data_IF_269453374107
#
_entry.id   IF_269453374107
#
_cell.length_a   1.000
_cell.length_b   1.000
_cell.length_c   1.000
_cell.angle_alpha   90.00
_cell.angle_beta   90.00
_cell.angle_gamma   90.00
#
_symmetry.space_group_name_H-M   'P 1'
#
loop_
_entity.id
_entity.type
_entity.pdbx_description
1 polymer ?
#
# COMPACT_ATOMS: atom_id res chain seq x y z
N UNK A 1 -19.42 -13.41 5.17
CA UNK A 1 -19.38 -12.26 4.32
C UNK A 1 -17.76 -11.98 4.14
N UNK A 2 -18.20 -12.07 2.62
CA UNK A 2 -16.48 -12.58 2.15
C UNK A 2 -15.67 -11.15 1.46
N UNK A 3 -15.15 -10.36 2.04
CA UNK A 3 -14.35 -9.27 1.56
C UNK A 3 -13.46 -9.35 0.20
N UNK A 4 -14.54 -8.33 -1.00
CA UNK A 4 -13.32 -8.58 -2.16
C UNK A 4 -12.39 -7.83 -2.42
N UNK A 5 -11.48 -7.69 -2.72
CA UNK A 5 -10.20 -6.60 -3.15
C UNK A 5 -10.11 -6.75 -4.60
N UNK A 6 -10.21 -5.49 -5.14
CA UNK A 6 -9.71 -5.38 -6.71
C UNK A 6 -8.16 -4.29 -6.27
N UNK A 7 -7.41 -5.11 -7.57
CA UNK A 7 -6.16 -5.20 -7.83
C UNK A 7 -4.93 -5.15 -6.71
N UNK A 8 -4.29 -6.24 -6.82
CA UNK A 8 -3.25 -6.51 -6.43
C UNK A 8 -1.90 -5.56 -5.92
N UNK A 9 -2.32 -4.20 -6.21
CA UNK A 9 -0.81 -3.48 -5.99
C UNK A 9 -0.86 -2.74 -4.31
N UNK A 10 -0.02 -2.08 -4.12
CA UNK A 10 0.25 -1.91 -2.73
C UNK A 10 -0.96 -1.57 -1.89
N UNK A 11 -1.64 -0.98 -1.91
CA UNK A 11 -3.17 -0.66 -1.27
C UNK A 11 -4.30 -1.75 -1.27
N UNK A 12 -4.38 -2.61 -2.41
CA UNK A 12 -4.20 -4.11 -1.82
C UNK A 12 -4.47 -5.41 -1.20
N UNK A 13 -2.22 -5.17 -1.83
CA UNK A 13 -2.11 -6.33 -0.89
C UNK A 13 -2.48 -5.86 1.25
N UNK A 14 -1.95 -4.31 0.77
CA UNK A 14 -1.80 -3.72 2.44
C UNK A 14 -3.52 -4.18 2.77
N UNK A 15 -4.32 -3.86 2.04
CA UNK A 15 -5.82 -4.35 2.62
C UNK A 15 -6.06 -5.90 3.19
N UNK A 16 -5.63 -6.32 1.87
CA UNK A 16 -5.67 -8.41 2.10
C UNK A 16 -4.38 -8.90 3.91
N UNK A 17 -3.41 -8.00 3.60
CA UNK A 17 -2.67 -8.64 4.75
C UNK A 17 -3.57 -8.07 5.89
N UNK A 18 -3.94 -6.91 5.78
CA UNK A 18 -5.22 -6.32 7.46
C UNK A 18 -6.43 -7.12 7.46
N UNK A 19 -6.67 -7.57 6.29
CA UNK A 19 -7.99 -8.57 6.64
C UNK A 19 -7.59 -9.90 7.29
N UNK A 20 -6.87 -10.22 6.88
CA UNK A 20 -5.95 -11.68 7.27
C UNK A 20 -5.61 -11.41 9.25
N UNK A 21 -5.24 -10.73 9.18
CA UNK A 21 -4.52 -10.20 11.02
C UNK A 21 -6.28 -9.96 11.26
N UNK A 22 -7.26 -9.53 10.93
CA UNK A 22 -8.19 -9.48 11.89
C UNK A 22 -9.47 -10.78 11.76
N UNK A 23 -8.60 -11.76 10.64
CA UNK A 23 -9.41 -13.00 10.47
C UNK A 23 -10.58 -12.68 9.80
N UNK A 24 -10.27 -12.14 8.85
CA UNK A 24 -11.46 -11.33 7.59
C UNK A 24 -11.51 -12.32 6.36
N UNK A 25 -12.42 -13.38 6.02
CA UNK A 25 -11.86 -14.07 5.24
C UNK A 25 -12.52 -12.77 3.49
N UNK A 26 -11.05 -13.15 2.55
CA UNK A 26 -11.33 -12.16 1.46
C UNK A 26 -10.44 -12.87 0.38
N UNK A 27 -10.51 -12.33 -0.85
CA UNK A 27 -10.04 -12.37 -2.07
C UNK A 27 -9.47 -10.98 -2.42
N UNK A 28 -8.23 -11.56 -3.38
CA UNK A 28 -7.82 -10.52 -3.92
C UNK A 28 -7.40 -10.67 -5.52
N UNK A 29 -8.46 -9.81 -6.41
CA UNK A 29 -8.84 -10.32 -7.71
C UNK A 29 -7.40 -9.26 -8.36
N UNK A 30 -6.87 -10.13 -8.68
CA UNK A 30 -5.68 -9.09 -10.14
C UNK A 30 -5.86 -9.27 -11.52
N UNK A 31 -6.19 -7.90 -12.15
CA UNK A 31 -6.67 -8.33 -13.67
C UNK A 31 -4.76 -8.73 -14.19
N UNK A 32 -3.86 -8.53 -14.21
CA UNK A 32 -2.45 -8.72 -14.66
C UNK A 32 -2.14 -10.27 -14.43
N UNK A 33 -1.45 -10.69 -15.01
CA UNK A 33 -0.74 -11.91 -14.42
C UNK A 33 0.08 -12.31 -13.11
N UNK A 34 0.32 -11.33 -12.43
CA UNK A 34 1.29 -10.99 -11.28
C UNK A 34 0.76 -9.84 -10.55
N UNK A 35 0.57 -10.39 -9.00
CA UNK A 35 0.40 -8.91 -7.73
C UNK A 35 1.67 -8.29 -7.97
N UNK A 36 1.61 -6.82 -7.60
CA UNK A 36 2.76 -5.61 -7.41
C UNK A 36 2.31 -4.26 -8.26
N UNK A 37 1.66 -4.64 -8.85
CA UNK A 37 1.25 -3.08 -9.83
C UNK A 37 2.24 -2.52 -9.91
N UNK A 38 1.86 -1.11 -9.81
CA UNK A 38 3.07 -0.30 -9.91
C UNK A 38 4.05 -0.09 -8.75
N UNK A 39 3.87 -0.47 -7.67
CA UNK A 39 4.96 -0.93 -6.50
C UNK A 39 6.25 -1.71 -7.23
N UNK A 40 6.28 -2.54 -7.97
CA UNK A 40 7.11 -3.28 -8.97
C UNK A 40 7.93 -2.46 -9.44
N UNK A 41 7.57 -1.29 -9.91
CA UNK A 41 8.10 -0.41 -10.77
C UNK A 41 8.55 0.88 -9.98
N UNK A 42 8.45 0.58 -8.85
CA UNK A 42 8.51 1.78 -8.10
C UNK A 42 10.01 2.03 -7.49
N UNK A 43 10.69 3.42 -7.11
CA UNK A 43 12.01 3.29 -6.35
C UNK A 43 11.58 2.79 -4.71
N UNK A 44 10.98 2.49 -4.62
CA UNK A 44 10.55 2.19 -3.10
C UNK A 44 10.81 3.20 -2.16
N UNK A 45 10.85 4.34 -2.35
CA UNK A 45 10.36 5.64 -1.86
C UNK A 45 8.82 5.65 -0.86
N UNK A 46 9.09 5.76 0.34
CA UNK A 46 7.45 5.79 1.26
C UNK A 46 7.61 6.84 2.11
N UNK A 47 6.65 7.85 1.84
CA UNK A 47 6.35 8.94 2.68
C UNK A 47 5.98 8.34 4.14
N UNK A 48 6.23 8.78 4.84
CA UNK A 48 6.44 8.11 6.63
C UNK A 48 6.05 9.60 7.31
N UNK A 49 6.24 10.57 6.98
CA UNK A 49 5.95 11.99 7.76
C UNK A 49 4.59 11.81 7.89
N UNK A 50 4.21 11.96 9.27
CA UNK A 50 2.71 12.30 9.78
C UNK A 50 2.24 13.72 9.36
N UNK A 51 3.19 14.76 9.34
CA UNK A 51 3.30 16.06 9.16
C UNK A 51 4.43 16.33 8.10
N UNK A 52 3.79 18.10 8.07
CA UNK A 52 4.62 18.44 6.81
C UNK A 52 5.68 19.86 7.43
N UNK A 53 5.72 19.62 8.83
CA UNK A 53 6.28 20.22 9.83
C UNK A 53 7.49 19.62 9.84
N UNK A 54 7.33 18.18 10.46
CA UNK A 54 8.57 17.05 10.75
C UNK A 54 9.11 16.80 9.55
N UNK A 55 8.52 16.83 8.44
CA UNK A 55 9.24 16.73 7.27
C UNK A 55 10.22 17.98 7.47
N UNK A 56 9.63 19.15 6.73
CA UNK A 56 10.66 19.97 6.81
C UNK A 56 11.79 19.93 7.68
N UNK A 57 11.78 19.65 8.82
CA UNK A 57 12.70 19.69 10.06
C UNK A 57 13.42 19.10 9.77
N UNK A 58 13.52 18.03 9.41
CA UNK A 58 14.08 16.67 9.19
C UNK A 58 15.08 17.16 7.69
N UNK A 59 14.15 17.61 6.80
CA UNK A 59 14.93 17.70 5.63
C UNK A 59 14.51 18.85 5.01
N UNK A 60 15.57 20.05 5.53
CA UNK A 60 15.31 21.40 5.54
C UNK A 60 15.42 22.17 4.04
N UNK A 61 15.69 21.55 2.63
CA UNK A 61 15.74 21.37 1.59
C UNK A 61 14.96 20.69 1.38
N UNK A 62 14.18 20.13 1.35
CA UNK A 62 13.42 19.39 0.78
C UNK A 62 12.47 19.38 -0.17
N UNK A 63 12.14 19.91 -1.70
CA UNK A 63 11.54 20.25 -2.50
C UNK A 63 10.23 19.12 -2.66
#
# INVERSE_FOLDING_TARGET
>A
MRLTIAGGGMAGLCAAARARELSVEHVVLEKGTRTGGSMLLSSCVVWRYRSLAEFRAECPGGD
#
